data_IF_166787341856
#
_entry.id   IF_166787341856
#
_cell.length_a   1.000
_cell.length_b   1.000
_cell.length_c   1.000
_cell.angle_alpha   90.00
_cell.angle_beta   90.00
_cell.angle_gamma   90.00
#
_symmetry.space_group_name_H-M   'P 1'
#
loop_
_entity.id
_entity.type
_entity.pdbx_description
1 polymer ?
#
# COMPACT_ATOMS: atom_id res chain seq x y z
N UNK A 1 19.55 -11.85 -7.46
CA UNK A 1 18.83 -11.52 -6.26
C UNK A 1 17.74 -11.13 -6.46
N UNK A 2 16.61 -10.22 -7.50
CA UNK A 2 15.42 -9.40 -7.86
C UNK A 2 14.48 -11.10 -8.38
N UNK A 3 15.64 -11.98 -9.29
CA UNK A 3 15.10 -13.01 -10.22
C UNK A 3 14.94 -13.79 -8.90
N UNK A 4 15.78 -14.65 -8.37
CA UNK A 4 16.05 -15.56 -7.06
C UNK A 4 14.98 -14.98 -6.10
N UNK A 5 14.53 -14.07 -5.71
CA UNK A 5 13.16 -13.46 -4.41
C UNK A 5 12.14 -13.73 -5.70
N UNK A 6 11.97 -13.97 -6.52
CA UNK A 6 10.55 -13.85 -7.13
C UNK A 6 10.59 -15.53 -7.55
N UNK A 7 11.34 -15.77 -7.77
CA UNK A 7 11.34 -17.68 -7.46
C UNK A 7 11.33 -17.98 -6.00
N UNK A 8 11.70 -17.37 -5.19
CA UNK A 8 11.37 -17.80 -3.60
C UNK A 8 9.49 -17.43 -3.48
N UNK A 9 9.06 -16.67 -4.04
CA UNK A 9 7.89 -15.65 -4.03
C UNK A 9 7.25 -17.12 -4.48
N UNK A 10 7.09 -17.34 -5.47
CA UNK A 10 6.41 -18.20 -6.57
C UNK A 10 6.60 -19.73 -6.44
N UNK A 11 7.41 -20.20 -5.62
CA UNK A 11 7.57 -21.52 -4.89
C UNK A 11 6.45 -21.73 -3.91
N UNK A 12 6.35 -21.14 -3.30
CA UNK A 12 5.21 -21.29 -2.49
C UNK A 12 3.95 -21.94 -2.59
N UNK A 13 3.08 -20.66 -3.65
CA UNK A 13 1.82 -21.41 -4.90
C UNK A 13 2.54 -22.39 -5.03
N UNK A 14 3.33 -22.70 -5.60
CA UNK A 14 4.21 -24.22 -6.47
C UNK A 14 3.98 -25.41 -5.92
N UNK A 15 4.34 -25.19 -4.56
CA UNK A 15 4.56 -26.14 -3.66
C UNK A 15 3.09 -26.72 -3.11
N UNK A 16 2.67 -25.66 -2.52
CA UNK A 16 0.88 -25.64 -2.28
C UNK A 16 -0.17 -26.44 -3.04
N UNK A 17 -0.19 -25.96 -4.51
CA UNK A 17 -0.85 -26.51 -5.21
C UNK A 17 -2.27 -25.32 -5.21
N UNK A 18 -2.56 -25.27 -4.36
CA UNK A 18 -4.07 -23.72 -4.40
C UNK A 18 -3.26 -22.83 -3.65
N UNK A 19 -4.88 -21.96 -3.33
CA UNK A 19 -4.66 -21.03 -2.56
C UNK A 19 -5.67 -20.80 -1.60
N UNK A 20 -5.64 -20.80 -0.05
CA UNK A 20 -5.69 -21.07 0.61
C UNK A 20 -7.22 -20.22 0.91
N UNK A 21 -8.60 -20.51 1.32
CA UNK A 21 -9.80 -19.92 1.31
C UNK A 21 -9.88 -19.75 2.59
N UNK A 22 -9.40 -18.72 3.16
CA UNK A 22 -9.95 -18.36 4.31
C UNK A 22 -11.21 -17.61 4.51
N UNK A 23 -11.80 -17.51 5.87
CA UNK A 23 -13.14 -16.71 6.18
C UNK A 23 -13.68 -15.89 5.55
N UNK A 24 -11.82 -14.59 5.45
CA UNK A 24 -12.45 -13.59 4.93
C UNK A 24 -12.30 -13.85 3.30
N UNK A 25 -11.59 -14.18 2.46
CA UNK A 25 -12.14 -14.69 0.97
C UNK A 25 -13.40 -14.81 1.12
N UNK A 26 -14.33 -15.77 1.99
CA UNK A 26 -15.56 -15.81 1.49
C UNK A 26 -16.02 -14.75 2.01
N UNK A 27 -16.20 -14.24 3.17
CA UNK A 27 -17.01 -13.23 3.78
C UNK A 27 -16.39 -11.59 3.06
N UNK A 28 -15.34 -11.26 2.47
CA UNK A 28 -15.51 -10.15 1.95
C UNK A 28 -14.36 -9.81 0.87
N UNK A 29 -13.04 -10.73 0.76
CA UNK A 29 -12.15 -10.33 -0.43
C UNK A 29 -12.77 -10.41 -2.06
N UNK A 30 -13.78 -11.56 -2.22
CA UNK A 30 -14.03 -11.16 -3.47
C UNK A 30 -14.92 -10.98 -4.02
N UNK A 31 -15.67 -10.18 -2.51
CA UNK A 31 -17.39 -9.48 -2.94
C UNK A 31 -16.64 -7.85 -2.83
N UNK A 32 -15.89 -7.40 -2.18
CA UNK A 32 -15.17 -6.32 -2.54
C UNK A 32 -14.67 -6.21 -3.98
N UNK A 33 -13.63 -7.66 -4.39
CA UNK A 33 -13.42 -7.18 -5.71
C UNK A 33 -14.63 -7.13 -7.03
N UNK A 34 -15.30 -7.77 -6.90
CA UNK A 34 -16.58 -7.98 -7.59
C UNK A 34 -17.38 -6.45 -7.24
N UNK A 35 -16.98 -5.36 -6.37
CA UNK A 35 -17.81 -4.57 -5.94
C UNK A 35 -17.35 -3.24 -6.81
N UNK A 36 -16.23 -3.46 -7.24
CA UNK A 36 -15.41 -2.94 -7.78
C UNK A 36 -15.89 -2.57 -9.52
N UNK A 37 -16.56 -3.36 -9.76
CA UNK A 37 -17.23 -3.09 -10.83
C UNK A 37 -18.96 -3.20 -11.04
N UNK A 38 -19.54 -3.89 -9.98
CA UNK A 38 -20.85 -3.50 -9.77
C UNK A 38 -21.45 -2.92 -8.43
N UNK A 39 -21.62 -1.70 -8.54
CA UNK A 39 -21.89 -0.93 -7.02
C UNK A 39 -23.28 -1.10 -7.05
N UNK A 40 -23.77 -1.16 -5.50
CA UNK A 40 -24.60 -1.43 -5.40
C UNK A 40 -25.09 -1.03 -3.78
N UNK A 41 -24.60 0.44 -4.09
CA UNK A 41 -24.99 1.17 -2.47
C UNK A 41 -26.21 0.93 -2.23
N UNK A 42 -27.39 1.09 -2.86
CA UNK A 42 -28.72 1.03 -2.19
C UNK A 42 -29.49 -0.75 -1.97
N UNK A 43 -28.62 -1.46 -1.84
CA UNK A 43 -29.05 -2.94 -1.75
C UNK A 43 -28.18 -3.54 -0.77
N UNK A 44 -26.98 -3.26 -0.92
CA UNK A 44 -25.65 -4.43 -0.21
C UNK A 44 -25.34 -3.70 1.04
N UNK A 45 -25.93 -3.49 1.77
CA UNK A 45 -25.81 -2.40 3.23
C UNK A 45 -24.75 -3.11 4.55
N UNK A 46 -24.84 -4.47 4.14
CA UNK A 46 -24.33 -5.03 5.22
C UNK A 46 -23.38 -6.55 4.81
N UNK A 47 -23.97 -6.61 3.40
CA UNK A 47 -22.96 -7.74 2.08
C UNK A 47 -21.53 -8.19 2.81
N UNK A 48 -20.92 -7.50 3.11
CA UNK A 48 -19.39 -7.84 4.03
C UNK A 48 -19.29 -7.20 5.13
N UNK A 49 -20.44 -7.45 6.17
CA UNK A 49 -20.62 -6.24 7.76
C UNK A 49 -20.28 -5.29 7.51
N UNK A 50 -19.19 -5.10 8.50
CA UNK A 50 -18.63 -3.53 8.23
C UNK A 50 -17.52 -3.13 7.39
N UNK A 51 -17.04 -4.37 6.44
CA UNK A 51 -16.14 -4.05 5.40
C UNK A 51 -16.86 -3.79 4.21
N UNK A 52 -18.16 -4.11 3.60
CA UNK A 52 -18.99 -3.69 2.66
C UNK A 52 -18.20 -2.88 1.99
N UNK A 53 -17.99 -1.44 2.97
CA UNK A 53 -17.83 -0.17 1.48
C UNK A 53 -16.10 0.32 1.78
N UNK A 54 -15.28 -0.74 2.01
CA UNK A 54 -13.82 -0.81 1.99
C UNK A 54 -13.23 -0.50 0.62
N UNK A 55 -12.36 0.02 0.22
CA UNK A 55 -11.48 0.33 -0.95
C UNK A 55 -11.81 -0.69 -1.96
N UNK A 56 -12.26 -1.12 -2.31
CA UNK A 56 -12.46 -2.57 -3.08
C UNK A 56 -11.41 -2.82 -4.38
N UNK A 57 -10.73 -1.93 -4.99
CA UNK A 57 -9.80 -2.18 -6.27
C UNK A 57 -8.79 -2.94 -5.44
N UNK A 58 -8.56 -2.83 -4.70
CA UNK A 58 -7.05 -3.76 -3.52
C UNK A 58 -7.68 -4.95 -3.87
N UNK A 59 -8.64 -5.44 -4.04
CA UNK A 59 -9.25 -7.12 -3.83
C UNK A 59 -9.75 -7.39 -5.41
N UNK A 60 -9.89 -6.67 -6.39
CA UNK A 60 -10.84 -6.82 -7.68
C UNK A 60 -9.63 -7.41 -8.66
N UNK A 61 -7.88 -7.52 -8.60
CA UNK A 61 -7.22 -8.57 -9.00
C UNK A 61 -7.48 -9.82 -8.34
N UNK A 62 -7.99 -10.23 -7.29
CA UNK A 62 -8.12 -11.44 -6.83
C UNK A 62 -9.94 -11.78 -7.18
N UNK A 63 -10.62 -10.83 -7.56
CA UNK A 63 -11.64 -10.90 -8.37
C UNK A 63 -11.60 -11.82 -9.71
N UNK A 64 -10.77 -11.16 -10.35
CA UNK A 64 -10.56 -11.53 -11.66
C UNK A 64 -9.67 -12.64 -11.49
N UNK A 65 -8.87 -12.97 -10.62
CA UNK A 65 -8.46 -14.30 -10.64
C UNK A 65 -9.46 -15.12 -10.57
N UNK A 66 -10.08 -14.99 -9.59
CA UNK A 66 -11.49 -16.20 -9.82
C UNK A 66 -12.24 -16.22 -10.52
N UNK A 67 -12.17 -15.35 -11.38
CA UNK A 67 -13.29 -15.38 -12.72
C UNK A 67 -12.36 -15.81 -14.05
N UNK A 68 -11.17 -15.85 -13.60
CA UNK A 68 -10.21 -16.25 -14.80
C UNK A 68 -10.43 -17.83 -15.47
N UNK A 69 -10.28 -18.63 -14.76
CA UNK A 69 -10.36 -20.01 -14.77
C UNK A 69 -9.28 -20.84 -14.60
N UNK A 70 -8.26 -20.45 -14.69
CA UNK A 70 -6.95 -20.58 -13.70
C UNK A 70 -7.10 -21.53 -12.69
N UNK A 71 -6.32 -22.36 -12.12
CA UNK A 71 -6.13 -23.26 -11.05
C UNK A 71 -5.54 -22.11 -10.32
N UNK A 72 -6.09 -22.71 -8.53
CA UNK A 72 -5.97 -21.78 -7.43
C UNK A 72 -3.93 -21.93 -7.31
N UNK A 73 -3.64 -22.56 -7.71
CA UNK A 73 -1.76 -22.45 -7.62
C UNK A 73 -1.55 -21.42 -8.75
N UNK A 74 -2.28 -21.39 -10.24
CA UNK A 74 -1.58 -20.25 -11.48
C UNK A 74 -2.41 -18.86 -10.23
N UNK A 75 -3.04 -18.65 -10.21
CA UNK A 75 -4.08 -17.52 -9.51
C UNK A 75 -2.89 -17.00 -8.41
N UNK A 76 -2.04 -18.37 -7.42
CA UNK A 76 -1.90 -17.65 -6.13
C UNK A 76 -0.30 -17.48 -6.94
N UNK A 77 0.68 -17.86 -8.10
CA UNK A 77 2.02 -17.80 -8.79
C UNK A 77 1.36 -16.19 -9.13
N UNK A 78 0.29 -15.64 -9.81
CA UNK A 78 -0.11 -14.29 -9.92
C UNK A 78 -0.15 -13.23 -8.88
N UNK A 79 -0.34 -13.71 -7.51
CA UNK A 79 -0.29 -12.97 -6.28
C UNK A 79 0.46 -12.81 -5.75
N UNK A 80 1.71 -13.81 -5.69
CA UNK A 80 2.92 -14.16 -5.47
C UNK A 80 4.47 -13.18 -6.38
N UNK A 81 3.58 -13.05 -7.47
CA UNK A 81 3.92 -12.47 -8.09
C UNK A 81 3.83 -10.78 -7.72
N UNK A 82 2.83 -10.25 -8.01
CA UNK A 82 2.46 -9.13 -7.28
C UNK A 82 3.09 -8.96 -6.06
N UNK A 83 2.92 -9.48 -5.29
CA UNK A 83 3.63 -9.19 -3.84
C UNK A 83 5.01 -9.21 -4.09
N UNK A 84 5.92 -9.15 -4.67
CA UNK A 84 7.28 -10.00 -4.50
C UNK A 84 7.66 -8.12 -5.35
N UNK A 85 6.64 -7.17 -5.23
CA UNK A 85 7.04 -5.60 -6.24
C UNK A 85 7.73 -5.39 -4.67
N UNK A 86 7.48 -5.26 -3.48
CA UNK A 86 7.82 -5.21 -2.24
C UNK A 86 9.40 -5.32 -1.98
N UNK A 87 9.70 -6.40 -2.78
CA UNK A 87 11.69 -6.97 -2.49
C UNK A 87 12.55 -5.42 -3.26
N UNK A 88 12.04 -5.11 -4.32
CA UNK A 88 13.04 -3.71 -4.62
C UNK A 88 12.89 -3.06 -3.35
N UNK A 89 11.91 -2.61 -2.90
CA UNK A 89 12.29 -1.18 -1.63
C UNK A 89 12.69 -1.79 -0.81
N UNK A 90 12.61 -2.74 0.09
CA UNK A 90 13.27 -3.40 0.82
C UNK A 90 14.55 -3.37 0.65
N UNK A 91 15.05 -3.95 -0.31
CA UNK A 91 16.79 -3.89 -0.89
C UNK A 91 17.07 -2.66 -1.09
N UNK A 92 16.88 -1.69 -1.32
CA UNK A 92 17.20 0.05 -1.41
C UNK A 92 17.47 0.73 0.10
N UNK A 93 16.15 0.12 1.25
CA UNK A 93 16.29 0.43 2.61
C UNK A 93 17.40 0.06 2.89
N UNK A 94 17.78 -1.51 2.72
CA UNK A 94 19.16 -2.23 2.89
C UNK A 94 20.32 -1.59 2.42
N UNK A 95 20.09 -0.87 1.51
CA UNK A 95 21.62 -0.75 0.45
C UNK A 95 22.08 1.01 1.47
N UNK A 96 20.56 1.86 1.74
CA UNK A 96 20.83 2.77 2.92
C UNK A 96 21.63 2.76 4.25
N UNK A 97 21.29 1.50 4.62
CA UNK A 97 21.93 0.94 6.13
C UNK A 97 23.10 0.48 6.15
N UNK A 98 23.07 -0.16 4.86
CA UNK A 98 24.78 -1.00 5.00
C UNK A 98 24.97 -0.14 3.32
N UNK A 99 25.87 0.79 3.46
CA UNK A 99 26.59 1.41 2.24
C UNK A 99 27.99 0.28 1.56
N UNK A 100 28.12 -0.67 2.26
CA UNK A 100 29.40 -1.17 1.29
C UNK A 100 29.40 -1.96 0.40
N UNK A 101 30.48 -2.21 -0.78
CA UNK A 101 29.94 -2.85 -2.12
C UNK A 101 30.46 -4.20 -1.76
N UNK A 102 31.57 -4.45 -1.09
CA UNK A 102 31.95 -6.13 -0.72
C UNK A 102 30.96 -7.08 -0.13
N UNK A 103 31.36 -8.83 -1.07
CA UNK A 103 30.23 -9.54 -0.92
C UNK A 103 29.66 -9.87 0.83
N UNK A 104 30.21 -9.48 1.87
CA UNK A 104 29.65 -9.08 2.78
C UNK A 104 28.36 -8.44 2.86
N UNK A 105 28.61 -7.38 2.51
CA UNK A 105 27.88 -6.21 2.59
C UNK A 105 26.37 -6.64 1.72
N UNK A 106 26.71 -7.94 0.61
CA UNK A 106 25.84 -7.97 -0.49
C UNK A 106 24.91 -9.22 0.12
N UNK A 107 25.75 -10.00 1.06
CA UNK A 107 25.17 -11.25 1.92
C UNK A 107 24.40 -10.68 2.81
N UNK A 108 24.74 -9.74 3.34
CA UNK A 108 23.51 -8.98 4.87
C UNK A 108 23.23 -8.29 4.42
N UNK A 109 22.67 -7.86 3.29
CA UNK A 109 21.31 -7.30 2.57
C UNK A 109 20.19 -8.52 2.15
N UNK A 110 21.08 -9.13 1.88
CA UNK A 110 20.22 -10.42 0.95
C UNK A 110 19.49 -11.06 2.34
N UNK A 111 20.15 -11.13 3.30
CA UNK A 111 19.56 -11.52 4.38
C UNK A 111 18.82 -11.03 5.50
N UNK A 112 19.19 -9.68 5.31
CA UNK A 112 18.17 -8.91 5.78
C UNK A 112 16.36 -8.43 4.92
N UNK A 113 16.46 -8.96 3.67
CA UNK A 113 15.62 -8.84 2.69
C UNK A 113 14.49 -10.31 3.24
N UNK A 114 15.57 -11.67 3.20
CA UNK A 114 14.85 -13.02 3.30
C UNK A 114 14.26 -12.37 4.79
N UNK A 115 14.71 -12.04 6.35
CA UNK A 115 14.32 -11.57 7.05
C UNK A 115 12.55 -11.24 7.65
N UNK A 116 13.27 -10.07 6.32
CA UNK A 116 11.59 -9.08 6.32
C UNK A 116 10.59 -10.26 5.75
N UNK A 117 10.55 -11.36 5.38
CA UNK A 117 9.48 -12.40 4.94
C UNK A 117 9.25 -13.64 5.79
N UNK A 118 10.39 -13.81 7.05
CA UNK A 118 10.17 -14.81 7.66
C UNK A 118 9.52 -15.40 8.71
N UNK A 119 8.73 -13.94 8.92
CA UNK A 119 7.58 -14.02 9.98
C UNK A 119 6.24 -15.15 9.61
N UNK A 120 5.74 -15.63 10.50
CA UNK A 120 4.76 -16.36 10.43
C UNK A 120 3.43 -15.91 10.19
N UNK A 121 3.16 -14.32 9.85
CA UNK A 121 2.78 -13.56 9.30
C UNK A 121 2.37 -13.62 8.17
N UNK A 122 3.25 -12.86 7.60
CA UNK A 122 4.08 -12.87 6.37
C UNK A 122 4.26 -14.01 5.67
N UNK A 123 4.51 -15.20 6.48
CA UNK A 123 4.37 -16.33 4.89
C UNK A 123 2.90 -16.87 5.47
N UNK A 124 2.04 -17.07 5.51
CA UNK A 124 0.61 -17.24 5.70
C UNK A 124 -0.22 -16.36 4.85
N UNK A 125 0.39 -15.41 4.20
CA UNK A 125 -0.03 -14.29 3.06
C UNK A 125 0.24 -14.76 1.56
N UNK A 126 1.08 -15.37 1.70
CA UNK A 126 1.42 -16.41 0.18
C UNK A 126 0.30 -17.24 -0.05
N UNK A 127 -0.06 -17.96 0.80
CA UNK A 127 -0.84 -18.92 0.70
C UNK A 127 -2.43 -18.21 0.77
N UNK A 128 -3.16 -17.22 0.46
CA UNK A 128 -4.06 -16.86 0.78
C UNK A 128 -4.83 -15.72 -0.50
N UNK A 129 -5.92 -15.24 0.29
CA UNK A 129 -5.94 -13.86 -0.72
C UNK A 129 -5.95 -12.49 0.10
N UNK A 130 -5.58 -12.77 1.15
CA UNK A 130 -4.81 -11.87 1.87
C UNK A 130 -4.29 -10.15 1.13
N UNK A 131 -4.49 -8.94 1.36
CA UNK A 131 -4.50 -7.58 0.90
C UNK A 131 -3.39 -7.17 1.63
N UNK A 132 -2.95 -7.31 2.94
CA UNK A 132 -2.11 -6.68 3.64
C UNK A 132 -0.72 -6.91 2.93
N UNK A 133 -0.52 -7.38 2.31
CA UNK A 133 1.45 -7.32 2.02
C UNK A 133 1.03 -6.41 0.83
N UNK A 134 0.38 -6.55 -0.14
CA UNK A 134 -0.36 -5.83 -1.59
C UNK A 134 -0.33 -4.36 -0.89
N UNK A 135 -1.11 -4.20 0.07
CA UNK A 135 -1.60 -2.74 0.28
C UNK A 135 -0.33 -1.91 1.45
N UNK A 136 0.78 -2.40 1.49
CA UNK A 136 2.72 -2.46 2.04
C UNK A 136 3.08 -2.59 1.45
N UNK A 137 3.28 -2.33 0.05
CA UNK A 137 3.55 -2.43 -1.02
C UNK A 137 4.34 -1.11 -1.23
N UNK A 138 3.31 0.04 -1.65
CA UNK A 138 3.47 1.84 -1.52
C UNK A 138 4.09 2.17 -0.29
N UNK A 139 3.65 1.39 0.84
CA UNK A 139 4.17 2.08 2.30
C UNK A 139 6.09 1.84 1.98
N UNK A 140 6.06 0.52 1.67
CA UNK A 140 7.58 0.29 1.44
C UNK A 140 8.55 1.08 0.49
N UNK A 141 7.84 1.30 -0.79
CA UNK A 141 8.37 2.36 -1.24
C UNK A 141 8.42 3.89 -1.11
N UNK A 142 7.57 4.32 -0.12
CA UNK A 142 7.51 5.40 0.02
C UNK A 142 8.89 5.52 1.57
N UNK A 143 8.74 4.68 2.34
CA UNK A 143 9.92 4.62 2.89
C UNK A 143 11.55 4.21 2.45
N UNK A 144 11.47 3.94 1.03
CA UNK A 144 12.70 3.72 0.90
C UNK A 144 13.04 4.90 -0.01
N UNK A 145 11.88 5.69 -0.76
CA UNK A 145 12.00 6.97 -0.75
C UNK A 145 12.88 8.02 -0.21
N UNK A 146 12.26 7.61 1.30
CA UNK A 146 12.28 8.82 2.06
C UNK A 146 14.02 9.22 2.74
N UNK A 147 13.85 7.06 2.59
CA UNK A 147 15.10 7.36 3.25
C UNK A 147 16.79 7.72 2.19
N UNK A 148 16.18 7.31 0.80
CA UNK A 148 17.39 8.02 -0.03
C UNK A 148 17.77 9.51 0.16
N UNK A 149 16.93 10.44 1.06
CA UNK A 149 17.45 11.41 1.15
C UNK A 149 18.56 11.98 2.23
N UNK A 150 18.61 10.63 2.66
CA UNK A 150 20.24 10.61 3.71
C UNK A 150 21.34 10.41 3.08
N UNK A 151 21.74 10.04 1.74
CA UNK A 151 22.35 9.92 0.56
C UNK A 151 22.26 10.91 0.41
N UNK A 152 22.12 12.12 -0.04
CA UNK A 152 21.80 13.41 -0.84
C UNK A 152 22.46 14.74 0.23
N UNK A 153 23.90 14.34 -0.03
CA UNK A 153 24.57 15.48 0.20
C UNK A 153 24.95 17.25 -0.48
N UNK A 154 24.17 17.07 -1.45
CA UNK A 154 23.83 17.84 -2.24
C UNK A 154 23.59 19.59 -1.69
N UNK A 155 24.34 20.34 -2.40
CA UNK A 155 24.56 21.86 -1.92
C UNK A 155 23.54 22.78 -2.37
N UNK A 156 22.43 22.60 -2.99
CA UNK A 156 21.64 23.35 -3.89
C UNK A 156 20.80 23.56 -2.81
N UNK A 157 20.86 24.93 -2.27
CA UNK A 157 19.47 25.80 -1.27
C UNK A 157 18.76 25.70 -1.51
N UNK A 158 18.00 25.50 -2.51
CA UNK A 158 16.55 25.32 -3.05
C UNK A 158 15.63 23.89 -3.91
N UNK A 159 16.71 23.15 -4.27
CA UNK A 159 16.01 22.07 -4.65
C UNK A 159 15.22 21.57 -4.55
N UNK A 160 14.14 20.88 -5.03
CA UNK A 160 13.29 19.92 -4.85
C UNK A 160 14.20 18.67 -4.91
N UNK A 161 13.88 17.73 -4.44
CA UNK A 161 14.37 16.39 -4.23
C UNK A 161 13.20 14.68 -4.67
N UNK A 162 13.07 14.83 -5.62
CA UNK A 162 12.36 13.76 -6.69
C UNK A 162 12.02 12.85 -5.54
N UNK A 163 13.27 12.11 -4.82
CA UNK A 163 12.68 11.00 -4.11
C UNK A 163 11.57 11.61 -2.87
N UNK A 164 11.44 12.79 -2.45
CA UNK A 164 10.55 13.19 -1.27
C UNK A 164 9.63 13.06 -2.09
N UNK A 165 8.90 13.51 -3.28
CA UNK A 165 7.96 13.47 -4.27
C UNK A 165 7.65 11.93 -4.06
N UNK A 166 8.32 11.28 -4.88
CA UNK A 166 7.99 9.97 -5.00
C UNK A 166 7.28 9.39 -3.81
N UNK A 167 8.39 9.21 -2.61
CA UNK A 167 7.96 8.87 -0.86
C UNK A 167 6.24 9.41 -1.21
N UNK A 168 6.10 10.78 -1.16
CA UNK A 168 5.05 11.40 -1.03
C UNK A 168 3.47 10.54 -1.50
N UNK A 169 3.96 10.33 -2.87
CA UNK A 169 2.62 10.07 -3.87
C UNK A 169 2.73 8.44 -3.48
N UNK A 170 3.63 7.36 -3.22
CA UNK A 170 3.67 6.14 -2.88
C UNK A 170 2.81 6.33 -1.10
N UNK A 171 2.86 6.96 -0.13
CA UNK A 171 2.21 7.15 0.83
C UNK A 171 1.30 7.58 0.80
N UNK A 172 0.39 8.55 0.03
CA UNK A 172 -0.94 8.54 -0.16
C UNK A 172 -1.46 7.56 -0.80
N UNK A 173 -0.52 6.24 -1.48
CA UNK A 173 -1.48 5.40 -2.56
C UNK A 173 -1.46 4.09 -1.34
N UNK A 174 -0.77 4.52 -0.65
CA UNK A 174 -0.66 3.47 0.20
C UNK A 174 -2.28 3.23 1.71
N UNK A 175 -2.27 4.80 2.23
CA UNK A 175 -3.14 5.01 2.46
C UNK A 175 -4.88 4.89 1.89
N UNK A 176 -4.52 4.95 0.72
CA UNK A 176 -5.66 4.90 -0.48
C UNK A 176 -5.80 3.28 -0.28
N UNK A 177 -5.46 2.40 -0.51
CA UNK A 177 -5.34 0.88 -0.14
C UNK A 177 -5.80 0.62 0.92
N UNK A 178 -5.42 1.92 1.85
CA UNK A 178 -6.09 0.43 3.23
C UNK A 178 -5.79 1.65 3.83
N UNK A 179 -6.54 2.38 4.26
CA UNK A 179 -6.56 3.93 5.99
C UNK A 179 -5.77 3.23 6.91
N UNK A 180 -6.10 2.02 7.25
CA UNK A 180 -5.41 1.78 8.68
C UNK A 180 -3.74 2.09 8.44
N UNK A 181 -2.93 2.71 7.23
CA UNK A 181 -1.31 2.88 6.88
C UNK A 181 -1.48 3.93 7.22
N UNK A 182 -2.54 4.58 7.73
CA UNK A 182 -2.40 6.02 7.63
C UNK A 182 -1.51 6.72 9.18
N UNK A 183 -1.54 6.50 10.10
CA UNK A 183 -0.70 6.76 11.18
C UNK A 183 1.00 6.50 10.76
N UNK A 184 0.89 5.11 10.39
CA UNK A 184 2.27 5.11 9.68
C UNK A 184 3.25 6.29 8.70
N UNK A 185 2.12 6.60 7.67
CA UNK A 185 2.41 7.77 6.74
C UNK A 185 2.70 8.88 7.07
N UNK A 186 1.99 9.27 8.61
CA UNK A 186 2.70 10.58 9.24
C UNK A 186 3.60 10.34 9.85
N UNK A 187 4.26 9.54 9.77
CA UNK A 187 6.01 9.41 10.54
C UNK A 187 6.65 9.68 9.47
N UNK A 188 6.37 9.90 7.72
CA UNK A 188 6.96 9.63 6.48
C UNK A 188 7.69 11.52 6.46
N UNK A 189 6.89 12.76 7.15
CA UNK A 189 7.50 14.00 7.06
C UNK A 189 8.42 13.81 7.98
N UNK A 190 8.36 13.18 9.19
CA UNK A 190 9.73 13.21 10.44
C UNK A 190 10.99 12.76 9.58
N UNK A 191 11.01 11.70 8.94
CA UNK A 191 11.85 11.12 7.87
C UNK A 191 12.59 12.77 6.93
N UNK A 192 11.60 13.33 5.86
CA UNK A 192 12.17 13.88 5.37
C UNK A 192 13.09 15.18 6.17
N UNK A 193 12.28 15.42 6.82
CA UNK A 193 12.71 16.74 8.11
C UNK A 193 14.36 16.20 8.78
N UNK A 194 14.62 14.77 8.43
CA UNK A 194 16.02 14.34 9.73
C UNK A 194 17.19 14.42 8.40
N UNK A 195 16.90 14.68 7.19
CA UNK A 195 18.25 14.66 5.68
C UNK A 195 18.80 16.25 6.81
N UNK A 196 20.23 16.06 5.98
CA UNK A 196 21.40 17.42 6.35
C UNK A 196 21.22 18.62 5.96
N UNK A 197 19.85 18.60 5.40
CA UNK A 197 19.64 20.14 4.83
C UNK A 197 19.15 21.23 4.98
N UNK A 198 19.13 22.56 4.72
CA UNK A 198 18.90 23.46 5.10
C UNK A 198 17.80 23.36 5.48
N UNK A 199 17.50 24.54 6.60
CA UNK A 199 15.89 24.66 7.21
C UNK A 199 14.87 25.09 5.99
N UNK A 200 15.56 25.89 4.99
CA UNK A 200 14.63 26.99 3.75
C UNK A 200 14.29 24.81 2.54
N UNK A 201 15.50 23.98 2.51
CA UNK A 201 15.23 23.06 1.26
C UNK A 201 14.07 22.16 2.18
N UNK A 202 14.30 22.01 3.67
CA UNK A 202 13.55 20.86 4.39
C UNK A 202 12.24 21.33 4.38
N UNK A 203 11.84 22.53 4.50
CA UNK A 203 10.43 23.45 4.38
C UNK A 203 10.06 22.78 3.10
N UNK A 204 10.37 23.33 1.73
CA UNK A 204 9.78 23.14 0.13
C UNK A 204 9.79 21.13 -0.07
N UNK A 205 10.79 20.93 0.29
CA UNK A 205 10.14 19.17 0.72
C UNK A 205 9.35 18.87 1.36
N UNK A 206 9.62 19.17 2.70
CA UNK A 206 8.48 18.98 3.38
C UNK A 206 6.63 18.99 2.66
N UNK A 207 6.80 20.53 2.40
CA UNK A 207 5.43 21.05 1.78
C UNK A 207 5.31 20.11 0.27
N UNK A 208 5.95 19.87 -0.40
CA UNK A 208 6.32 19.14 -1.85
C UNK A 208 5.69 17.37 -1.43
N UNK A 209 6.01 17.05 -0.50
CA UNK A 209 6.15 15.42 -0.07
C UNK A 209 4.41 15.70 0.28
N UNK A 210 3.84 16.40 1.44
CA UNK A 210 2.90 16.65 1.82
C UNK A 210 1.98 16.50 0.61
N UNK A 211 1.36 17.65 -0.19
CA UNK A 211 1.26 18.06 -1.59
C UNK A 211 0.86 16.45 -2.31
N UNK A 212 2.17 15.79 -2.38
CA UNK A 212 2.25 14.78 -3.27
C UNK A 212 1.50 13.61 -2.75
N UNK A 213 1.74 13.20 -1.20
CA UNK A 213 1.13 12.63 -0.56
C UNK A 213 -0.03 12.33 -0.72
N UNK A 214 -1.29 14.21 -0.86
CA UNK A 214 -2.52 14.29 -1.05
C UNK A 214 -3.05 13.92 -2.66
N UNK A 215 -2.02 14.28 -3.64
CA UNK A 215 -2.17 13.62 -4.86
C UNK A 215 -2.17 12.50 -5.38
N UNK A 216 -1.30 11.30 -4.83
CA UNK A 216 -1.21 9.84 -4.55
C UNK A 216 -2.82 9.75 -4.12
N UNK A 217 -3.08 10.12 -2.94
CA UNK A 217 -4.13 9.95 -2.01
C UNK A 217 -5.43 9.81 -3.00
N UNK A 218 -5.37 11.21 -3.57
CA UNK A 218 -6.85 11.58 -4.27
C UNK A 218 -7.00 11.01 -6.06
N UNK A 219 -5.79 10.34 -6.36
CA UNK A 219 -5.50 9.48 -7.64
C UNK A 219 -5.96 8.14 -7.22
N UNK A 220 -5.86 7.39 -6.37
CA UNK A 220 -6.43 6.42 -5.77
C UNK A 220 -7.21 6.34 -5.74
N UNK A 221 -7.71 7.08 -4.17
CA UNK A 221 -9.04 6.96 -3.62
C UNK A 221 -10.22 7.81 -3.90
N UNK A 222 -9.59 8.96 -5.18
CA UNK A 222 -10.73 10.35 -5.18
C UNK A 222 -11.92 9.27 -5.73
N UNK A 223 -11.60 8.54 -6.82
CA UNK A 223 -13.49 7.89 -7.53
C UNK A 223 -14.24 7.28 -6.10
N UNK A 224 -13.27 6.34 -5.54
CA UNK A 224 -14.65 5.64 -4.48
C UNK A 224 -14.82 6.47 -3.79
N UNK A 225 -13.76 7.79 -3.10
CA UNK A 225 -14.28 8.36 -1.78
C UNK A 225 -15.48 9.62 -2.79
N UNK A 226 -15.29 9.79 -3.80
CA UNK A 226 -16.37 10.64 -4.54
C UNK A 226 -17.99 9.68 -4.39
N UNK A 227 -17.91 8.69 -4.74
CA UNK A 227 -19.09 7.45 -4.78
C UNK A 227 -19.13 7.12 -3.37
N UNK A 228 -18.78 6.78 -2.41
CA UNK A 228 -19.74 7.26 -1.08
C UNK A 228 -19.61 8.29 -0.59
N UNK A 229 -19.40 9.59 -0.79
CA UNK A 229 -19.62 10.94 -0.64
C UNK A 229 -21.07 11.47 -0.93
N UNK A 230 -21.56 11.01 -2.02
CA UNK A 230 -22.28 11.00 -2.95
C UNK A 230 -23.45 10.19 -2.59
N UNK A 231 -23.24 8.83 -2.52
CA UNK A 231 -24.43 8.00 -1.26
C UNK A 231 -24.63 8.40 -0.18
N UNK A 232 -23.28 8.94 0.99
CA UNK A 232 -23.61 8.19 2.43
C UNK A 232 -23.06 10.14 2.93
N UNK A 233 -22.83 10.69 1.89
CA UNK A 233 -22.07 12.16 2.66
C UNK A 233 -20.62 11.48 3.09
N UNK A 234 -19.83 11.10 3.09
CA UNK A 234 -18.54 10.62 3.81
C UNK A 234 -18.27 9.85 2.72
N UNK A 235 -16.83 10.63 2.64
CA UNK A 235 -15.60 9.56 1.24
C UNK A 235 -15.24 8.61 2.11
N UNK A 236 -15.43 8.35 3.50
CA UNK A 236 -14.69 7.30 4.10
C UNK A 236 -15.71 5.99 4.96
N UNK A 237 -17.02 6.68 4.29
CA UNK A 237 -18.11 5.71 5.20
C UNK A 237 -17.79 3.93 5.25
N UNK A 238 -18.31 3.59 6.32
CA UNK A 238 -18.97 4.16 7.36
C UNK A 238 -17.77 4.98 8.32
N UNK A 239 -16.28 4.51 8.35
CA UNK A 239 -15.40 4.84 9.29
C UNK A 239 -15.74 6.41 9.71
N UNK A 240 -15.11 6.53 10.63
CA UNK A 240 -15.35 8.00 11.44
C UNK A 240 -16.90 9.06 11.25
N UNK A 241 -17.65 8.27 10.40
CA UNK A 241 -19.10 8.77 10.10
C UNK A 241 -19.62 10.18 11.04
N UNK A 242 -19.41 9.64 12.54
CA UNK A 242 -19.56 10.65 13.73
C UNK A 242 -18.91 11.58 13.63
N UNK A 243 -17.48 11.61 12.96
CA UNK A 243 -16.95 13.10 12.91
C UNK A 243 -17.18 13.38 11.53
N UNK A 244 -17.81 12.79 10.69
CA UNK A 244 -18.42 13.62 9.09
C UNK A 244 -19.30 14.00 9.48
N UNK A 245 -20.48 13.88 10.28
CA UNK A 245 -21.90 14.39 10.72
C UNK A 245 -22.18 15.44 10.94
N UNK A 246 -21.68 16.12 12.03
CA UNK A 246 -21.45 17.41 12.18
C UNK A 246 -20.99 18.11 10.98
N UNK A 247 -20.33 18.02 10.21
CA UNK A 247 -19.88 19.16 8.83
C UNK A 247 -20.56 18.86 7.69
N UNK A 248 -22.10 17.61 7.34
CA UNK A 248 -22.87 17.67 6.96
C UNK A 248 -24.26 18.19 7.15
N UNK A 249 -24.10 18.32 9.04
CA UNK A 249 -25.79 18.90 9.35
C UNK A 249 -24.92 20.28 8.85
N UNK A 250 -23.77 21.32 9.47
CA UNK A 250 -23.47 22.53 8.78
C UNK A 250 -23.62 22.87 7.52
N UNK A 251 -23.46 22.05 6.67
CA UNK A 251 -23.74 22.43 4.80
C UNK A 251 -24.95 22.50 4.66
N UNK A 252 -25.75 21.64 5.53
CA UNK A 252 -27.01 20.93 5.55
C UNK A 252 -26.98 20.19 3.97
N UNK A 253 -26.33 19.62 3.88
CA UNK A 253 -25.75 18.51 3.09
C UNK A 253 -26.95 16.79 3.70
N UNK A 254 -27.63 16.72 3.15
CA UNK A 254 -28.66 15.33 3.03
C UNK A 254 -28.38 14.92 1.82
N UNK A 255 -27.65 13.45 2.53
CA UNK A 255 -27.69 11.79 1.21
C UNK A 255 -28.93 11.78 0.59
#
# INVERSE_FOLDING_TARGET
MLIAGWFAFISIPLALGEIGISWDALNHHIYLGWTAEHQRFDQDLFAASGQTFQYPYLYWPVYKLSQSGLSGMWAGVALATLNWLVVPPIWMIARVCMPGRDAFAVVMRAAAVALAFMTGVVLSMFDSTSNDLFAAIPFVWALAFAMNGFRDTGTARNALHMPVIYSGICAGISVAFKLSNGPLALLLPGLWMMTGWGIRRKAINFMAGCLAAIAGFLLAYGYWGWQLWSHFGSPIYPLYDYWVQPLRDWAGWKP
#
